data_IF_289745152813
#
_entry.id   IF_289745152813
#
_cell.length_a   1.000
_cell.length_b   1.000
_cell.length_c   1.000
_cell.angle_alpha   90.00
_cell.angle_beta   90.00
_cell.angle_gamma   90.00
#
_symmetry.space_group_name_H-M   'P 1'
#
loop_
_entity.id
_entity.type
_entity.pdbx_description
1 polymer ?
#
# COMPACT_ATOMS: atom_id res chain seq x y z
N UNK A 1 15.87 56.74 24.07
CA UNK A 1 16.87 55.92 24.65
C UNK A 1 15.81 54.59 25.38
N UNK A 2 15.46 53.71 24.77
CA UNK A 2 15.83 53.01 24.01
C UNK A 2 15.33 51.71 23.88
N UNK A 3 15.05 51.04 22.22
CA UNK A 3 14.47 50.21 21.85
C UNK A 3 15.01 49.46 22.32
N UNK A 4 14.34 47.67 22.62
CA UNK A 4 14.41 46.26 23.09
C UNK A 4 13.75 46.12 21.98
N UNK A 5 14.00 45.13 20.84
CA UNK A 5 12.89 44.54 19.56
C UNK A 5 13.43 43.25 19.38
N UNK A 6 13.74 42.57 20.34
CA UNK A 6 15.09 41.49 19.86
C UNK A 6 14.28 40.07 19.88
N UNK A 7 12.88 39.93 19.98
CA UNK A 7 11.99 38.58 19.93
C UNK A 7 11.18 38.26 18.15
N UNK A 8 11.48 39.38 18.11
CA UNK A 8 10.46 39.20 16.75
C UNK A 8 11.14 39.07 15.23
N UNK A 9 11.87 38.28 15.22
CA UNK A 9 13.08 38.24 14.23
C UNK A 9 13.59 37.16 13.63
N UNK A 10 13.12 36.08 14.83
CA UNK A 10 13.56 34.48 14.08
C UNK A 10 12.53 33.55 12.87
N UNK A 11 11.60 34.31 13.05
CA UNK A 11 10.32 33.33 12.52
C UNK A 11 10.36 33.90 10.86
N UNK A 12 10.69 35.28 10.21
CA UNK A 12 10.45 35.54 9.15
C UNK A 12 11.17 35.12 8.00
N UNK A 13 12.44 34.74 8.24
CA UNK A 13 13.39 33.90 7.42
C UNK A 13 13.41 32.65 6.65
N UNK A 14 12.35 31.78 7.04
CA UNK A 14 12.03 31.01 6.45
C UNK A 14 10.87 30.64 5.10
N UNK A 15 10.84 31.91 4.59
CA UNK A 15 9.58 32.20 3.89
C UNK A 15 9.73 32.90 2.77
N UNK A 16 11.17 32.93 2.31
CA UNK A 16 12.33 34.11 1.80
C UNK A 16 12.92 33.58 0.50
N UNK A 17 12.62 31.92 0.32
CA UNK A 17 13.75 30.88 -0.41
C UNK A 17 12.74 30.25 -1.78
N UNK A 18 11.11 30.92 -2.11
CA UNK A 18 10.42 30.76 -3.27
C UNK A 18 11.28 31.42 -4.20
N UNK A 19 12.02 31.37 -4.83
CA UNK A 19 12.20 31.96 -6.43
C UNK A 19 14.11 31.58 -6.68
N UNK A 20 14.07 30.18 -7.66
CA UNK A 20 15.10 30.21 -8.68
C UNK A 20 14.25 29.76 -10.17
N UNK A 21 14.24 31.06 -11.14
CA UNK A 21 13.64 30.90 -12.23
C UNK A 21 14.08 29.22 -12.85
N UNK A 22 13.56 28.93 -14.18
CA UNK A 22 13.38 29.19 -15.71
C UNK A 22 12.60 29.47 -16.17
N UNK A 23 12.49 30.03 -17.14
CA UNK A 23 12.58 30.89 -18.70
C UNK A 23 10.89 30.19 -19.09
N UNK A 24 9.52 31.41 -19.11
CA UNK A 24 8.62 31.65 -20.70
C UNK A 24 9.31 31.27 -21.82
N UNK A 25 8.91 29.81 -22.44
CA UNK A 25 9.03 29.08 -23.48
C UNK A 25 8.03 28.73 -23.84
N UNK A 26 6.83 29.41 -24.48
CA UNK A 26 5.62 28.56 -25.53
C UNK A 26 4.56 27.85 -24.53
N UNK A 27 3.66 28.70 -24.70
CA UNK A 27 2.39 28.10 -23.88
C UNK A 27 1.89 26.35 -23.87
N UNK A 28 1.98 25.51 -23.01
CA UNK A 28 1.28 24.70 -22.53
C UNK A 28 1.11 24.71 -20.79
N UNK A 29 0.04 24.95 -20.39
CA UNK A 29 -0.07 24.55 -18.85
C UNK A 29 0.12 23.03 -18.76
N UNK A 30 1.22 22.95 -18.20
CA UNK A 30 1.04 21.24 -17.50
C UNK A 30 0.34 20.96 -16.24
N UNK A 31 -0.92 20.72 -16.60
CA UNK A 31 -1.77 20.23 -15.70
C UNK A 31 -0.50 18.98 -14.82
N UNK A 32 -0.44 19.13 -13.69
CA UNK A 32 0.15 18.15 -12.95
C UNK A 32 -0.69 17.64 -12.05
N UNK A 33 -1.85 16.67 -12.64
CA UNK A 33 -2.81 15.80 -12.56
C UNK A 33 -3.10 14.67 -12.16
N UNK A 34 -2.77 14.37 -11.15
CA UNK A 34 -3.49 13.03 -10.18
C UNK A 34 -2.22 11.81 -10.56
N UNK A 35 -1.51 12.17 -11.61
CA UNK A 35 -0.71 10.60 -11.70
C UNK A 35 0.82 10.53 -10.58
N UNK A 36 1.01 11.83 -10.53
CA UNK A 36 1.93 11.99 -8.91
C UNK A 36 2.13 11.28 -7.91
N UNK A 37 0.29 11.40 -7.66
CA UNK A 37 0.28 10.68 -6.01
C UNK A 37 0.22 9.67 -6.20
N UNK A 38 -0.54 8.85 -7.29
CA UNK A 38 -0.81 7.63 -8.04
C UNK A 38 0.66 6.52 -8.09
N UNK A 39 1.97 7.13 -8.14
CA UNK A 39 3.18 6.62 -8.23
C UNK A 39 3.91 6.71 -7.18
N UNK A 40 3.35 7.89 -5.85
CA UNK A 40 3.90 7.30 -4.69
C UNK A 40 4.27 5.98 -3.55
N UNK A 41 2.57 5.45 -4.24
CA UNK A 41 1.95 4.04 -3.53
C UNK A 41 2.93 3.13 -3.74
N UNK A 42 3.36 2.57 -4.30
CA UNK A 42 4.49 1.27 -5.09
C UNK A 42 6.18 1.84 -4.47
N UNK A 43 6.24 2.97 -3.57
CA UNK A 43 7.63 3.13 -3.19
C UNK A 43 8.09 1.46 -2.29
N UNK A 44 7.75 1.07 -2.49
CA UNK A 44 8.64 -0.52 -2.26
C UNK A 44 10.14 -0.34 -2.04
N UNK A 45 10.77 -1.05 -1.27
CA UNK A 45 12.04 -1.31 -0.99
C UNK A 45 12.80 -1.42 -2.27
N UNK A 46 13.92 -1.27 -2.88
CA UNK A 46 14.96 -1.77 -3.83
C UNK A 46 15.21 -2.84 -3.92
N UNK A 47 15.10 -3.66 -5.42
CA UNK A 47 14.19 -5.22 -5.65
C UNK A 47 13.43 -5.73 -4.59
N UNK A 48 11.93 -5.04 -4.55
CA UNK A 48 11.17 -5.71 -4.08
C UNK A 48 10.57 -7.08 -5.04
N UNK A 49 11.25 -6.83 -6.63
CA UNK A 49 10.63 -7.95 -7.81
C UNK A 49 11.38 -8.76 -7.03
N UNK A 50 12.58 -8.42 -7.14
CA UNK A 50 13.40 -10.24 -6.63
C UNK A 50 12.83 -11.23 -5.79
N UNK A 51 11.99 -10.76 -4.59
CA UNK A 51 11.21 -11.26 -3.64
C UNK A 51 9.85 -11.35 -4.20
N UNK A 52 8.79 -10.66 -4.69
CA UNK A 52 7.49 -10.79 -5.29
C UNK A 52 7.42 -11.04 -7.11
N UNK A 53 8.33 -11.07 -7.84
CA UNK A 53 8.16 -10.87 -8.95
C UNK A 53 7.68 -9.72 -9.63
N UNK A 54 7.43 -9.74 -10.54
CA UNK A 54 6.84 -8.77 -11.69
C UNK A 54 5.56 -8.02 -10.75
N UNK A 55 5.77 -6.65 -10.04
CA UNK A 55 4.87 -6.09 -9.49
C UNK A 55 3.88 -5.39 -10.79
N UNK A 56 2.33 -5.57 -10.38
CA UNK A 56 1.49 -4.49 -11.11
C UNK A 56 0.94 -3.85 -10.13
N UNK A 57 0.69 -2.56 -10.70
CA UNK A 57 0.52 -1.54 -10.34
C UNK A 57 -1.34 -0.51 -10.81
N UNK A 58 -1.79 -1.76 -10.72
CA UNK A 58 -3.33 -1.68 -11.44
C UNK A 58 -4.18 -1.16 -9.64
N UNK A 59 -3.65 -1.86 -8.48
CA UNK A 59 -4.71 -1.21 -7.02
C UNK A 59 -4.97 0.20 -7.01
N UNK A 60 -6.45 0.50 -6.74
CA UNK A 60 -7.11 1.58 -6.17
C UNK A 60 -7.25 1.69 -4.83
N UNK A 61 -7.99 2.13 -3.90
CA UNK A 61 -8.09 2.36 -2.96
C UNK A 61 -9.79 2.89 -2.82
N UNK A 62 -10.64 1.94 -2.55
CA UNK A 62 -12.42 1.86 -2.31
C UNK A 62 -12.60 2.82 -1.38
N UNK A 63 -12.13 2.19 -0.21
CA UNK A 63 -12.49 3.01 0.87
C UNK A 63 -10.91 2.96 2.08
N UNK A 64 -11.07 3.79 3.13
CA UNK A 64 -10.16 3.51 4.61
C UNK A 64 -10.54 1.94 4.53
N UNK A 65 -8.83 1.49 4.59
CA UNK A 65 -8.76 0.16 5.42
C UNK A 65 -7.43 -0.66 4.33
N UNK A 66 -7.40 -1.53 5.05
CA UNK A 66 -6.25 -2.82 4.18
C UNK A 66 -6.74 -3.76 3.42
N UNK A 67 -6.10 -3.84 2.80
CA UNK A 67 -6.30 -4.34 1.30
C UNK A 67 -5.33 -5.65 0.85
N UNK A 68 -5.47 -6.81 0.63
CA UNK A 68 -4.88 -7.99 0.18
C UNK A 68 -4.96 -7.49 -2.08
N UNK A 69 -3.43 -7.44 -2.48
CA UNK A 69 -3.53 -7.02 -3.73
C UNK A 69 -3.49 -8.46 -4.40
N UNK A 70 -4.68 -8.49 -4.86
CA UNK A 70 -4.86 -9.75 -5.71
C UNK A 70 -4.48 -10.28 -6.72
N UNK A 71 -3.77 -8.91 -7.52
CA UNK A 71 -2.95 -8.97 -9.31
C UNK A 71 -1.16 -9.67 -8.63
N UNK A 72 -1.12 -9.02 -7.25
CA UNK A 72 -0.31 -9.63 -7.02
C UNK A 72 0.21 -10.71 -5.90
N UNK A 73 -0.29 -11.55 -5.96
CA UNK A 73 -0.57 -13.14 -5.47
C UNK A 73 -0.80 -12.75 -4.01
N UNK A 74 -1.68 -11.29 -3.49
CA UNK A 74 -1.08 -11.29 -2.06
C UNK A 74 -0.15 -11.44 -1.54
N UNK A 75 1.03 -11.06 -1.81
CA UNK A 75 2.15 -10.60 -1.35
C UNK A 75 2.53 -9.14 -1.42
N UNK A 76 1.90 -8.78 -1.83
CA UNK A 76 1.70 -7.35 -1.62
C UNK A 76 0.30 -6.54 -1.08
N UNK A 77 0.42 -5.74 0.34
CA UNK A 77 -1.10 -4.93 0.58
C UNK A 77 -0.67 -4.09 0.83
N UNK A 78 -2.00 -3.41 0.38
CA UNK A 78 -2.51 -1.69 0.78
C UNK A 78 -3.02 -1.20 1.98
N UNK A 79 -2.60 -0.34 2.27
CA UNK A 79 -3.36 0.69 3.35
C UNK A 79 -4.01 2.23 2.96
N UNK A 80 -5.21 1.82 3.01
CA UNK A 80 -5.84 3.30 2.55
C UNK A 80 -6.06 4.20 3.60
N UNK A 81 -6.45 5.30 3.48
CA UNK A 81 -6.02 6.28 4.27
C UNK A 81 -7.26 7.74 3.99
N UNK A 82 -7.88 8.07 4.62
CA UNK A 82 -8.36 9.49 3.92
C UNK A 82 -7.92 10.61 4.92
N UNK A 83 -6.94 11.56 4.15
CA UNK A 83 -5.90 12.61 5.05
C UNK A 83 -6.93 13.71 4.74
N UNK A 84 -6.75 14.66 5.13
CA UNK A 84 -7.89 15.46 5.38
C UNK A 84 -7.12 16.99 5.94
N UNK A 85 -7.06 17.52 5.00
CA UNK A 85 -5.90 18.85 4.64
C UNK A 85 -6.99 20.33 5.26
N UNK A 86 -6.45 21.07 5.67
CA UNK A 86 -6.62 22.62 6.41
C UNK A 86 -7.55 23.55 5.46
N UNK A 87 -7.73 23.14 4.65
CA UNK A 87 -8.65 23.99 3.90
C UNK A 87 -9.80 23.34 3.26
N UNK A 88 -10.29 21.90 3.95
CA UNK A 88 -11.24 21.49 4.30
C UNK A 88 -11.53 20.21 2.97
N UNK A 89 -10.32 19.90 2.13
CA UNK A 89 -10.29 19.11 1.25
C UNK A 89 -10.20 18.07 1.44
N UNK A 90 -10.00 16.62 1.50
CA UNK A 90 -9.94 15.32 1.30
C UNK A 90 -9.19 14.66 0.35
N UNK A 91 -8.24 14.03 1.01
CA UNK A 91 -7.64 12.71 -0.54
C UNK A 91 -7.43 11.45 0.57
N UNK A 92 -7.49 10.56 -0.66
CA UNK A 92 -7.46 9.18 -0.41
C UNK A 92 -5.68 8.69 -0.71
N UNK A 93 -5.51 8.86 0.65
CA UNK A 93 -3.64 8.34 0.45
C UNK A 93 -3.64 6.80 0.44
N UNK A 94 -2.61 6.45 -0.10
CA UNK A 94 -2.76 5.16 -0.16
C UNK A 94 -1.06 4.38 -0.05
N UNK A 95 -0.53 3.32 1.18
CA UNK A 95 0.96 2.81 0.63
C UNK A 95 0.79 1.52 0.37
N UNK A 96 1.47 0.84 -0.48
CA UNK A 96 2.28 -0.61 -0.58
C UNK A 96 2.99 -1.19 0.27
N UNK A 97 2.97 -2.62 0.98
CA UNK A 97 3.75 -3.24 2.03
C UNK A 97 3.86 -4.64 1.14
N UNK A 98 5.38 -5.35 1.14
CA UNK A 98 5.24 -6.54 1.35
C UNK A 98 5.19 -7.37 2.51
N UNK A 99 4.73 -8.57 2.12
CA UNK A 99 4.68 -9.48 3.48
C UNK A 99 6.02 -10.32 2.64
N UNK A 100 6.59 -10.80 4.24
CA UNK A 100 7.89 -11.32 4.38
C UNK A 100 7.80 -13.29 3.17
N UNK A 101 9.21 -13.76 3.54
CA UNK A 101 9.21 -15.04 3.10
C UNK A 101 8.26 -15.74 3.11
N UNK A 102 7.54 -16.95 1.97
CA UNK A 102 6.68 -17.84 2.44
C UNK A 102 5.49 -17.07 2.91
N UNK A 103 5.06 -15.74 3.18
CA UNK A 103 3.81 -15.13 3.55
C UNK A 103 3.07 -14.91 2.57
N UNK A 104 1.87 -14.35 2.85
CA UNK A 104 0.84 -13.31 2.38
C UNK A 104 0.07 -12.91 2.64
N UNK A 105 -0.68 -12.02 2.61
CA UNK A 105 -1.44 -11.47 3.51
C UNK A 105 -2.64 -11.71 3.63
N UNK A 106 -3.40 -11.89 4.26
CA UNK A 106 -4.57 -12.47 4.84
C UNK A 106 -5.07 -11.29 4.86
N UNK A 107 -6.79 -11.64 4.09
CA UNK A 107 -7.58 -10.80 3.99
C UNK A 107 -8.37 -10.87 5.20
N UNK A 108 -8.35 -12.25 5.68
CA UNK A 108 -9.46 -12.13 6.78
C UNK A 108 -9.17 -11.80 8.22
N UNK A 109 -7.55 -12.12 8.57
CA UNK A 109 -6.64 -11.64 9.81
C UNK A 109 -6.00 -10.45 9.76
N UNK A 110 -6.00 -9.68 8.49
CA UNK A 110 -5.34 -8.61 8.35
C UNK A 110 -3.72 -8.11 8.75
N UNK A 111 -3.12 -9.28 8.42
CA UNK A 111 -1.98 -9.94 8.92
C UNK A 111 -1.52 -11.08 7.68
N UNK A 112 0.54 -10.51 7.50
CA UNK A 112 1.25 -11.49 6.93
C UNK A 112 1.26 -12.79 7.70
N UNK A 113 0.43 -13.84 6.55
CA UNK A 113 0.26 -15.16 7.51
C UNK A 113 1.00 -16.62 6.78
N UNK A 114 1.31 -17.59 6.77
CA UNK A 114 1.83 -18.56 5.79
C UNK A 114 1.02 -18.96 4.98
N UNK A 115 1.36 -19.11 3.83
CA UNK A 115 0.44 -19.75 2.92
C UNK A 115 -0.20 -20.32 2.99
N UNK A 116 -0.32 -21.52 3.43
CA UNK A 116 -1.00 -22.53 3.82
C UNK A 116 -1.94 -22.25 5.05
N UNK A 117 -1.80 -21.32 5.67
CA UNK A 117 -2.45 -21.00 6.60
C UNK A 117 -3.56 -19.79 6.67
N UNK A 118 -3.24 -19.36 5.07
CA UNK A 118 -3.92 -18.04 4.66
C UNK A 118 -5.27 -18.75 3.83
N UNK A 119 -6.25 -17.63 3.87
CA UNK A 119 -7.43 -17.68 2.98
C UNK A 119 -6.36 -17.61 1.68
N UNK A 120 -7.11 -18.51 0.31
CA UNK A 120 -6.83 -18.63 -1.16
C UNK A 120 -6.78 -16.90 -1.17
N UNK A 121 -5.95 -16.35 -1.50
CA UNK A 121 -6.15 -15.24 -2.19
C UNK A 121 -6.81 -14.27 -3.14
N UNK A 122 -7.37 -15.23 -4.22
CA UNK A 122 -8.22 -15.07 -5.18
C UNK A 122 -9.92 -14.83 -3.97
N UNK A 123 -9.70 -15.19 -2.97
CA UNK A 123 -10.92 -14.92 -2.40
C UNK A 123 -10.90 -14.00 -1.19
N UNK A 124 -9.70 -13.17 -1.36
CA UNK A 124 -9.56 -12.62 -0.08
C UNK A 124 -10.58 -10.81 -0.51
N UNK A 125 -11.26 -10.90 -1.53
CA UNK A 125 -12.04 -9.85 -1.95
C UNK A 125 -13.20 -10.01 -1.17
N UNK A 126 -13.65 -11.42 -0.51
CA UNK A 126 -14.81 -11.48 -0.41
C UNK A 126 -14.72 -11.41 1.16
N UNK A 127 -13.40 -10.73 1.47
CA UNK A 127 -13.47 -10.19 3.21
C UNK A 127 -12.93 -8.81 3.35
N UNK A 128 -12.98 -7.79 1.53
CA UNK A 128 -12.95 -6.65 1.71
C UNK A 128 -14.28 -5.85 2.99
N UNK A 129 -14.94 -6.61 2.96
CA UNK A 129 -16.10 -5.22 4.19
C UNK A 129 -15.60 -5.88 5.37
N UNK A 130 -14.51 -6.27 5.95
CA UNK A 130 -13.78 -6.24 7.39
C UNK A 130 -13.51 -5.24 7.39
N UNK A 131 -12.93 -4.41 6.87
CA UNK A 131 -11.82 -2.94 6.55
C UNK A 131 -13.51 -2.11 7.89
N UNK A 132 -14.43 -2.02 6.91
CA UNK A 132 -15.39 -1.24 7.81
C UNK A 132 -15.57 -1.32 9.65
N UNK A 133 -15.19 -2.44 9.62
CA UNK A 133 -15.02 -2.69 11.17
C UNK A 133 -13.66 -1.73 12.05
N UNK A 134 -12.76 -1.64 11.28
CA UNK A 134 -11.29 -1.21 11.95
C UNK A 134 -11.15 -0.09 12.73
N UNK A 135 -12.34 0.48 12.02
CA UNK A 135 -11.67 1.99 12.30
C UNK A 135 -13.58 2.60 13.60
N UNK A 136 -14.37 1.58 13.90
CA UNK A 136 -15.21 2.10 14.57
C UNK A 136 -14.91 1.69 16.37
N UNK A 137 -13.89 0.97 16.64
CA UNK A 137 -13.45 0.83 18.05
C UNK A 137 -12.95 -0.35 18.31
N UNK A 138 -12.59 0.01 19.89
CA UNK A 138 -11.86 -1.32 20.73
C UNK A 138 -12.91 -2.05 21.23
N UNK A 139 -13.86 -1.98 21.07
CA UNK A 139 -14.82 -3.30 21.60
C UNK A 139 -15.72 -3.64 20.03
N UNK A 140 -15.28 -3.46 19.18
CA UNK A 140 -15.78 -4.10 17.70
C UNK A 140 -15.21 -5.05 17.30
N UNK A 141 -15.46 -6.47 17.17
CA UNK A 141 -14.73 -7.61 16.57
C UNK A 141 -14.49 -7.52 15.51
N UNK A 142 -13.14 -7.47 14.61
CA UNK A 142 -13.01 -7.21 13.50
C UNK A 142 -13.99 -8.52 12.42
N UNK A 143 -14.01 -9.87 12.97
CA UNK A 143 -14.93 -10.56 12.78
C UNK A 143 -15.72 -11.22 13.27
N UNK A 144 -17.10 -11.80 12.84
CA UNK A 144 -18.22 -12.48 13.88
C UNK A 144 -17.38 -14.14 13.37
N UNK A 145 -18.43 -15.04 14.24
CA UNK A 145 -18.25 -16.44 13.93
C UNK A 145 -18.51 -17.30 12.32
N UNK A 146 -19.16 -16.76 12.05
CA UNK A 146 -19.17 -17.02 10.45
C UNK A 146 -18.68 -16.83 9.79
N UNK A 147 -18.04 -15.59 9.69
CA UNK A 147 -16.13 -14.64 9.18
C UNK A 147 -15.69 -16.03 9.22
N UNK A 148 -15.54 -16.59 10.27
CA UNK A 148 -14.50 -17.34 11.23
C UNK A 148 -14.54 -18.96 10.33
N UNK A 149 -15.81 -19.22 9.93
CA UNK A 149 -16.33 -20.37 9.82
C UNK A 149 -16.18 -20.04 7.86
N UNK A 150 -16.28 -19.20 7.45
CA UNK A 150 -15.96 -19.18 6.00
C UNK A 150 -14.12 -19.49 5.88
N UNK A 151 -13.64 -18.56 6.43
CA UNK A 151 -11.90 -18.39 6.28
C UNK A 151 -11.85 -20.01 6.71
N UNK A 152 -12.07 -20.49 7.80
CA UNK A 152 -12.03 -22.02 7.71
C UNK A 152 -12.07 -22.74 6.61
N UNK A 153 -13.12 -22.99 6.68
CA UNK A 153 -13.58 -23.38 5.02
C UNK A 153 -12.65 -23.55 4.00
N UNK A 154 -12.39 -22.51 3.57
CA UNK A 154 -11.50 -21.65 2.46
C UNK A 154 -10.18 -22.29 2.55
N UNK A 155 -9.49 -22.30 3.73
CA UNK A 155 -8.31 -22.72 4.66
C UNK A 155 -7.84 -24.73 4.87
N UNK A 156 -9.45 -24.50 4.70
CA UNK A 156 -8.91 -26.34 4.52
C UNK A 156 -9.29 -26.80 3.15
N UNK A 157 -10.10 -25.96 2.80
CA UNK A 157 -9.83 -26.79 0.99
C UNK A 157 -8.64 -26.74 0.66
N UNK A 158 -7.91 -25.57 1.06
CA UNK A 158 -6.42 -25.30 0.27
C UNK A 158 -5.78 -26.35 1.08
N UNK A 159 -5.81 -26.42 2.30
CA UNK A 159 -4.72 -27.93 2.77
C UNK A 159 -5.28 -29.54 1.81
N UNK A 160 -6.15 -29.38 1.21
CA UNK A 160 -6.76 -31.11 0.77
C UNK A 160 -6.45 -30.51 -0.70
N UNK A 161 -6.28 -29.60 -0.98
CA UNK A 161 -5.11 -29.32 -2.61
C UNK A 161 -3.91 -29.88 -3.03
N UNK A 162 -3.16 -30.62 -2.94
CA UNK A 162 -1.84 -31.00 -2.94
C UNK A 162 -1.21 -30.34 -4.57
N UNK A 163 -0.43 -29.38 -4.44
CA UNK A 163 0.10 -29.24 -5.21
C UNK A 163 0.61 -27.31 -5.40
N UNK A 164 -0.50 -26.92 -5.16
CA UNK A 164 -0.88 -25.30 -5.22
C UNK A 164 0.30 -24.60 -4.26
N UNK A 165 1.59 -24.92 -4.20
CA UNK A 165 2.30 -24.03 -3.81
C UNK A 165 2.11 -22.58 -4.00
N UNK A 166 2.14 -21.17 -3.90
CA UNK A 166 1.98 -20.18 -4.25
C UNK A 166 2.80 -19.93 -5.80
N UNK A 167 2.27 -18.80 -7.15
CA UNK A 167 3.00 -19.61 -8.08
C UNK A 167 4.66 -19.50 -7.90
N UNK A 168 5.10 -20.66 -8.34
CA UNK A 168 6.47 -20.24 -8.20
C UNK A 168 7.41 -19.21 -8.67
N UNK A 169 8.23 -18.79 -8.01
CA UNK A 169 9.41 -17.10 -8.46
C UNK A 169 9.57 -17.74 -9.76
N UNK A 170 9.01 -16.92 -10.95
CA UNK A 170 9.56 -17.89 -12.37
C UNK A 170 11.15 -18.03 -12.32
N UNK A 171 11.68 -19.02 -12.56
CA UNK A 171 13.03 -19.60 -12.76
C UNK A 171 14.08 -18.26 -13.03
N UNK A 172 14.56 -18.18 -11.76
CA UNK A 172 16.12 -17.15 -11.88
C UNK A 172 16.81 -16.70 -13.38
N UNK A 173 16.07 -16.05 -14.64
CA UNK A 173 16.45 -15.64 -15.57
C UNK A 173 18.27 -15.93 -15.49
N UNK A 174 18.79 -17.14 -16.51
CA UNK A 174 20.04 -17.01 -15.51
C UNK A 174 20.79 -15.12 -16.26
N UNK A 175 21.78 -14.92 -15.51
CA UNK A 175 22.76 -14.16 -15.24
C UNK A 175 23.67 -13.73 -16.37
N UNK A 176 23.57 -13.13 -17.47
CA UNK A 176 24.07 -12.70 -18.35
C UNK A 176 25.47 -12.66 -17.79
N UNK A 177 26.41 -13.57 -18.47
CA UNK A 177 27.61 -12.95 -18.29
C UNK A 177 28.47 -11.83 -18.85
N UNK A 178 28.92 -11.44 -17.23
CA UNK A 178 29.65 -9.80 -17.16
C UNK A 178 30.67 -9.94 -18.52
N UNK A 179 30.52 -9.15 -19.86
CA UNK A 179 31.46 -9.04 -20.50
C UNK A 179 32.17 -7.55 -19.83
N UNK A 180 33.61 -8.23 -19.28
CA UNK A 180 34.95 -7.11 -19.04
C UNK A 180 35.09 -6.25 -20.23
#
# INVERSE_FOLDING_TARGET
MTNDQSEIEDVKSLNDTRNLKSSEHNGRELKVTSIESKRAAYELPDSAELIVGPIRTTFVCSNEGYYADIDNNCQIFHICHTAFHADGTSEMQHWSFLCGNQTVFNQFSFTCSNFKNSIPCASSGNFFYLNANMNVGPDVPLHNEQDAANAVSLISDRLAQPGLAPVARPPAGGRPPFRG
#
